data_IF_322861234902
#
_entry.id   IF_322861234902
#
_cell.length_a   1.000
_cell.length_b   1.000
_cell.length_c   1.000
_cell.angle_alpha   90.00
_cell.angle_beta   90.00
_cell.angle_gamma   90.00
#
_symmetry.space_group_name_H-M   'P 1'
#
loop_
_entity.id
_entity.type
_entity.pdbx_description
1 polymer ?
#
# COMPACT_ATOMS: atom_id res chain seq x y z
N UNK A 1 -17.10 -0.31 17.37
CA UNK A 1 -17.22 0.63 16.65
C UNK A 1 -17.13 0.02 15.02
N UNK A 2 -17.19 -1.00 14.09
CA UNK A 2 -16.32 -0.28 12.69
C UNK A 2 -17.06 0.35 11.91
N UNK A 3 -16.70 1.56 11.38
CA UNK A 3 -16.92 2.16 10.34
C UNK A 3 -17.08 3.89 10.56
N UNK A 4 -15.91 4.37 11.08
CA UNK A 4 -15.66 5.46 10.39
C UNK A 4 -14.44 5.79 9.65
N UNK A 5 -15.15 5.82 8.17
CA UNK A 5 -14.07 6.29 6.84
C UNK A 5 -13.40 7.04 7.18
N UNK A 6 -11.85 6.88 7.83
CA UNK A 6 -10.98 8.23 8.71
C UNK A 6 -11.10 9.40 7.28
N UNK A 7 -11.44 9.29 6.52
CA UNK A 7 -11.32 10.30 5.36
C UNK A 7 -11.97 10.99 5.05
N UNK A 8 -13.51 10.89 5.46
CA UNK A 8 -14.20 11.86 5.69
C UNK A 8 -14.51 13.29 6.15
N UNK A 9 -13.72 13.35 6.93
CA UNK A 9 -13.22 14.46 7.40
C UNK A 9 -12.09 15.65 6.60
N UNK A 10 -11.96 15.50 5.93
CA UNK A 10 -10.95 15.95 5.15
C UNK A 10 -11.00 17.19 4.68
N UNK A 11 -9.80 18.36 5.15
CA UNK A 11 -9.79 19.74 5.22
C UNK A 11 -8.58 20.13 4.67
N UNK A 12 -9.21 21.30 3.30
CA UNK A 12 -8.52 21.91 2.90
C UNK A 12 -7.56 22.98 3.32
N UNK A 13 -6.58 23.18 3.27
CA UNK A 13 -5.77 24.03 4.46
C UNK A 13 -4.48 23.90 4.16
N UNK A 14 -3.38 25.30 3.81
CA UNK A 14 -2.48 25.47 4.39
C UNK A 14 -1.49 25.48 4.94
N UNK A 15 -2.11 25.03 5.77
CA UNK A 15 -1.45 24.75 7.91
C UNK A 15 -1.36 23.32 7.64
N UNK A 16 0.38 23.18 7.99
CA UNK A 16 0.97 21.55 7.89
C UNK A 16 0.34 21.10 8.78
N UNK A 17 -0.09 20.63 10.01
CA UNK A 17 -1.05 19.84 10.86
C UNK A 17 -2.01 19.36 10.14
N UNK A 18 -2.79 20.28 9.18
CA UNK A 18 -4.45 19.96 8.82
C UNK A 18 -3.52 19.26 7.55
N UNK A 19 -2.49 19.61 6.73
CA UNK A 19 -1.87 18.23 5.76
C UNK A 19 -1.40 17.42 6.17
N UNK A 20 -0.33 16.95 7.30
CA UNK A 20 -0.15 16.06 7.84
C UNK A 20 -1.13 15.22 8.22
N UNK A 21 -2.19 15.74 9.06
CA UNK A 21 -3.78 14.94 9.76
C UNK A 21 -4.56 13.91 8.83
N UNK A 22 -4.22 15.30 7.40
CA UNK A 22 -5.13 14.62 6.29
C UNK A 22 -4.16 13.05 5.35
N UNK A 23 -3.14 13.28 5.46
CA UNK A 23 -1.99 12.13 5.10
C UNK A 23 -1.96 11.12 5.97
N UNK A 24 -2.76 11.53 7.67
CA UNK A 24 -2.63 10.54 8.47
C UNK A 24 -3.90 9.43 8.37
N UNK A 25 -4.83 10.47 8.00
CA UNK A 25 -6.14 9.21 7.64
C UNK A 25 -6.17 8.49 6.31
N UNK A 26 -5.06 8.71 5.38
CA UNK A 26 -5.19 7.56 3.88
C UNK A 26 -4.37 6.55 4.81
N UNK A 27 -3.47 6.72 5.70
CA UNK A 27 -2.42 5.66 6.16
C UNK A 27 -3.63 4.56 7.17
N UNK A 28 -3.79 5.07 7.72
CA UNK A 28 -5.34 4.57 8.70
C UNK A 28 -5.98 3.98 7.94
N UNK A 29 -5.79 4.21 6.72
CA UNK A 29 -7.39 3.32 6.06
C UNK A 29 -6.36 2.70 5.00
N UNK A 30 -5.53 2.76 4.77
CA UNK A 30 -4.20 1.53 3.89
C UNK A 30 -4.33 0.72 5.37
N UNK A 31 -4.28 0.74 6.19
CA UNK A 31 -4.24 -0.07 7.94
C UNK A 31 -5.54 -1.12 7.42
N UNK A 32 -6.76 -0.39 7.36
CA UNK A 32 -7.90 -0.89 7.48
C UNK A 32 -8.08 -2.11 6.58
N UNK A 33 -7.44 -1.82 5.21
CA UNK A 33 -8.09 -2.33 4.23
C UNK A 33 -6.47 -3.80 4.26
N UNK A 34 -5.90 -3.99 5.03
CA UNK A 34 -4.81 -5.08 5.57
C UNK A 34 -3.77 -5.10 4.01
N UNK A 35 -3.19 -3.58 4.14
CA UNK A 35 -2.00 -3.35 3.24
C UNK A 35 -0.85 -3.46 4.52
N UNK A 36 -0.04 -4.40 3.93
CA UNK A 36 1.26 -4.89 4.05
C UNK A 36 2.08 -3.31 4.67
N UNK A 37 2.44 -3.48 6.19
CA UNK A 37 2.76 -2.57 7.12
C UNK A 37 4.24 -2.03 6.73
N UNK A 38 5.15 -2.64 6.27
CA UNK A 38 6.23 -2.86 5.52
C UNK A 38 6.08 -1.83 4.25
N UNK A 39 4.73 -1.41 3.66
CA UNK A 39 4.69 -0.90 2.76
C UNK A 39 3.81 0.05 2.61
N UNK A 40 4.09 0.28 3.64
CA UNK A 40 3.32 2.04 4.32
C UNK A 40 3.98 3.13 4.62
N UNK A 41 4.04 3.82 3.82
CA UNK A 41 4.80 5.40 3.96
C UNK A 41 4.76 5.98 5.68
N UNK A 42 5.79 6.75 6.08
CA UNK A 42 5.47 7.88 6.81
C UNK A 42 4.66 9.16 6.84
N UNK A 43 4.09 10.09 7.23
CA UNK A 43 3.39 11.09 7.02
C UNK A 43 4.64 12.05 6.48
N UNK A 44 5.63 11.92 7.03
CA UNK A 44 7.11 13.18 6.94
C UNK A 44 7.66 12.49 5.22
N UNK A 45 7.70 11.54 4.51
CA UNK A 45 7.83 10.77 3.74
C UNK A 45 6.92 11.86 2.28
N UNK A 46 5.97 12.23 2.65
CA UNK A 46 5.25 12.55 1.71
C UNK A 46 5.32 14.04 1.88
N UNK A 47 5.07 14.23 3.17
CA UNK A 47 5.24 16.34 3.69
C UNK A 47 6.64 16.40 3.72
N UNK A 48 7.21 16.02 3.91
CA UNK A 48 8.62 17.03 3.88
C UNK A 48 9.40 16.08 2.78
N UNK A 49 8.82 15.28 1.62
CA UNK A 49 9.53 14.20 0.83
C UNK A 49 10.91 13.82 0.78
N UNK A 50 11.21 13.13 2.02
CA UNK A 50 11.94 12.14 2.71
C UNK A 50 12.34 11.11 1.82
N UNK A 51 11.32 10.13 1.69
CA UNK A 51 11.26 9.15 0.86
C UNK A 51 9.88 9.49 -0.20
N UNK A 52 10.04 9.71 -1.46
CA UNK A 52 8.81 9.74 -2.69
C UNK A 52 8.78 8.05 -2.53
N UNK A 53 10.24 7.43 -2.73
CA UNK A 53 9.78 5.95 -3.39
C UNK A 53 9.10 4.96 -2.60
N UNK A 54 9.04 5.30 -1.20
CA UNK A 54 7.85 4.54 -0.44
C UNK A 54 7.10 5.01 -0.79
N UNK A 55 6.42 6.32 -1.08
CA UNK A 55 5.05 6.71 -1.63
C UNK A 55 4.60 5.57 -2.35
N UNK A 56 5.87 6.08 -3.26
CA UNK A 56 5.12 4.96 -4.77
C UNK A 56 4.74 3.68 -4.27
N UNK A 57 5.38 3.08 -3.66
CA UNK A 57 5.50 1.67 -3.28
C UNK A 57 3.88 1.39 -2.36
N UNK A 58 3.84 2.52 -1.39
CA UNK A 58 2.26 2.32 -1.06
C UNK A 58 1.11 2.15 -2.29
N UNK A 59 1.14 3.37 -3.05
CA UNK A 59 0.00 3.26 -3.80
C UNK A 59 0.33 1.92 -4.75
N UNK A 60 1.36 1.61 -5.04
CA UNK A 60 1.40 0.49 -6.24
C UNK A 60 0.62 -1.11 -5.08
N UNK A 61 0.72 -0.94 -3.52
CA UNK A 61 0.40 -2.35 -2.91
C UNK A 61 -1.16 -1.24 -2.91
N UNK A 62 -1.60 -0.49 -2.69
CA UNK A 62 -2.81 0.09 -2.43
C UNK A 62 -3.78 -0.36 -3.65
N UNK A 63 -3.61 0.10 -4.50
CA UNK A 63 -3.50 -0.11 -6.05
C UNK A 63 -4.03 -2.08 -6.24
N UNK A 64 -3.34 -2.67 -6.09
CA UNK A 64 -3.76 -4.38 -6.21
C UNK A 64 -4.79 -4.51 -4.88
N UNK A 65 -4.53 -3.92 -3.95
CA UNK A 65 -5.70 -4.74 -3.12
C UNK A 65 -7.07 -4.00 -3.37
N UNK A 66 -7.33 -3.16 -3.60
CA UNK A 66 -8.57 -2.34 -3.93
C UNK A 66 -9.39 -2.56 -5.19
N UNK A 67 -7.95 -3.29 -6.02
CA UNK A 67 -8.32 -3.57 -6.82
C UNK A 67 -9.17 -5.62 -7.18
N UNK A 68 -8.28 -6.17 -6.07
CA UNK A 68 -8.76 -7.42 -5.52
C UNK A 68 -9.99 -7.08 -4.52
N UNK A 69 -10.47 -6.18 -3.96
CA UNK A 69 -11.59 -5.81 -3.26
C UNK A 69 -12.94 -5.38 -3.89
N UNK A 70 -12.67 -4.71 -5.15
CA UNK A 70 -13.49 -4.28 -6.15
C UNK A 70 -12.82 -4.45 -7.27
N UNK A 71 -13.07 -5.06 -8.29
CA UNK A 71 -12.58 -5.10 -9.68
C UNK A 71 -12.97 -4.07 -10.88
N UNK A 72 -14.59 -3.43 -10.65
CA UNK A 72 -15.27 -2.75 -11.14
C UNK A 72 -14.65 -1.48 -11.52
N UNK A 73 -15.27 -1.33 -9.62
CA UNK A 73 -14.39 0.21 -9.53
C UNK A 73 -12.98 0.40 -9.92
N UNK A 74 -12.11 -0.23 -9.21
CA UNK A 74 -10.56 -0.66 -9.75
C UNK A 74 -10.44 -1.21 -10.91
N UNK A 75 -10.34 -1.07 -11.80
CA UNK A 75 -10.04 -1.45 -13.25
C UNK A 75 -8.79 -2.15 -13.88
N UNK A 76 -7.62 -0.79 -12.98
CA UNK A 76 -6.73 -1.17 -13.76
C UNK A 76 -5.67 -1.06 -12.21
N UNK A 77 -4.74 -2.10 -12.12
CA UNK A 77 -3.83 -2.31 -11.22
C UNK A 77 -1.90 -1.60 -11.38
N UNK A 78 -1.76 -0.92 -10.61
CA UNK A 78 -0.37 -0.47 -11.26
C UNK A 78 0.87 -1.39 -10.19
N UNK A 79 2.00 -1.56 -11.20
CA UNK A 79 3.27 -2.44 -10.93
C UNK A 79 2.91 -3.73 -11.22
N UNK A 80 3.61 -5.12 -11.00
CA UNK A 80 3.88 -6.38 -10.96
C UNK A 80 2.53 -7.01 -10.41
N UNK A 81 2.19 -7.95 -10.38
CA UNK A 81 0.95 -8.80 -10.27
C UNK A 81 1.72 -9.39 -8.74
N UNK A 82 1.37 -9.44 -7.37
CA UNK A 82 1.53 -10.08 -6.40
C UNK A 82 2.00 -11.65 -7.14
N UNK A 83 3.14 -12.20 -6.70
CA UNK A 83 3.77 -13.67 -7.17
C UNK A 83 2.67 -14.41 -5.76
N UNK A 84 1.58 -15.13 -6.66
CA UNK A 84 1.15 -15.85 -5.61
C UNK A 84 1.85 -17.29 -5.47
N UNK A 85 2.38 -17.74 -6.34
CA UNK A 85 2.95 -19.22 -6.61
C UNK A 85 4.62 -19.13 -6.26
N UNK A 86 4.69 -19.88 -5.22
CA UNK A 86 6.08 -20.39 -5.06
C UNK A 86 6.97 -20.85 -6.28
N UNK A 87 7.82 -20.85 -6.72
CA UNK A 87 8.30 -21.54 -8.44
C UNK A 87 8.48 -22.65 -7.60
N UNK A 88 8.52 -23.57 -8.42
CA UNK A 88 8.60 -25.32 -8.14
C UNK A 88 10.05 -25.57 -8.19
N UNK A 89 10.80 -25.65 -7.40
CA UNK A 89 12.19 -25.22 -6.73
C UNK A 89 12.68 -26.93 -7.72
N UNK A 90 12.93 -27.21 -8.80
CA UNK A 90 13.20 -28.41 -9.24
C UNK A 90 14.42 -29.11 -8.40
N UNK A 91 14.10 -30.64 -8.22
CA UNK A 91 14.83 -31.43 -6.76
C UNK A 91 16.23 -31.37 -7.21
N UNK A 92 17.20 -30.79 -6.49
CA UNK A 92 18.79 -30.75 -7.17
C UNK A 92 18.98 -32.70 -7.39
N UNK A 93 19.62 -33.22 -8.92
CA UNK A 93 20.03 -33.58 -9.66
C UNK A 93 20.48 -35.00 -8.46
N UNK A 94 20.04 -36.23 -8.30
CA UNK A 94 20.70 -37.50 -7.64
C UNK A 94 22.27 -37.00 -7.57
N UNK A 95 22.52 -36.73 -9.06
CA UNK A 95 24.14 -36.62 -9.75
C UNK A 95 25.09 -35.73 -9.15
N UNK A 96 24.51 -34.72 -8.25
CA UNK A 96 24.99 -33.73 -8.49
C UNK A 96 25.18 -33.55 -6.53
N UNK A 97 24.68 -34.35 -5.47
CA UNK A 97 24.87 -34.93 -4.10
C UNK A 97 26.11 -35.30 -3.99
N UNK A 98 26.95 -34.25 -3.56
CA UNK A 98 27.89 -34.63 -2.97
C UNK A 98 27.92 -35.02 -1.39
#
# INVERSE_FOLDING_TARGET
MPNKNPTLNFKSSSMAFIQMENISWFLKLCEIINLPQDEIFQTVDLFESKDPYQVCITLMSFSRIVHEMNPQTFTMVIGPKRVRKKPVIPNKPRALRS
#
